data_IF_401502013098
#
_entry.id   IF_401502013098
#
_cell.length_a   1.000
_cell.length_b   1.000
_cell.length_c   1.000
_cell.angle_alpha   90.00
_cell.angle_beta   90.00
_cell.angle_gamma   90.00
#
_symmetry.space_group_name_H-M   'P 1'
#
loop_
_entity.id
_entity.type
_entity.pdbx_description
1 polymer ?
#
# COMPACT_ATOMS: atom_id res chain seq x y z
N UNK A 1 -36.11 -8.01 34.92
CA UNK A 1 -35.87 -7.66 33.14
C UNK A 1 -34.99 -7.18 33.28
N UNK A 2 -34.37 -6.62 32.40
CA UNK A 2 -33.01 -5.74 32.14
C UNK A 2 -31.80 -5.89 32.69
N UNK A 3 -30.95 -6.08 32.09
CA UNK A 3 -30.21 -5.55 31.10
C UNK A 3 -29.05 -6.42 30.20
N UNK A 4 -29.14 -7.23 29.13
CA UNK A 4 -27.90 -7.86 28.40
C UNK A 4 -26.96 -6.70 28.15
N UNK A 5 -26.12 -6.40 28.61
CA UNK A 5 -25.21 -5.14 28.23
C UNK A 5 -24.26 -5.85 27.11
N UNK A 6 -25.12 -5.76 25.81
CA UNK A 6 -24.98 -6.17 24.42
C UNK A 6 -23.09 -5.81 23.85
N UNK A 7 -22.47 -7.43 23.19
CA UNK A 7 -21.38 -7.49 22.84
C UNK A 7 -21.28 -6.70 21.32
N UNK A 8 -21.15 -5.37 21.74
CA UNK A 8 -21.06 -4.51 20.31
C UNK A 8 -20.01 -3.60 20.88
N UNK A 9 -19.07 -3.84 22.17
CA UNK A 9 -17.53 -3.12 22.08
C UNK A 9 -16.37 -3.63 22.27
N UNK A 10 -16.38 -4.30 20.94
CA UNK A 10 -15.06 -4.70 19.96
C UNK A 10 -15.06 -4.15 18.94
N UNK A 11 -15.80 -4.13 18.07
CA UNK A 11 -15.92 -3.49 16.83
C UNK A 11 -15.45 -2.57 16.60
N UNK A 12 -15.85 -1.22 17.73
CA UNK A 12 -16.05 0.47 17.61
C UNK A 12 -14.14 0.80 17.70
N UNK A 13 -13.67 0.10 19.23
CA UNK A 13 -12.33 0.24 19.32
C UNK A 13 -11.31 -0.13 18.30
N UNK A 14 -11.44 -1.30 17.94
CA UNK A 14 -10.68 -1.49 16.15
C UNK A 14 -10.62 -0.83 15.18
N UNK A 15 -11.32 -0.44 14.90
CA UNK A 15 -11.55 0.62 13.72
C UNK A 15 -10.81 2.30 14.11
N UNK A 16 -11.47 2.60 15.27
CA UNK A 16 -10.31 3.92 15.55
C UNK A 16 -8.94 3.70 15.33
N UNK A 17 -8.44 2.31 15.80
CA UNK A 17 -7.02 1.87 16.40
C UNK A 17 -6.35 2.02 14.60
N UNK A 18 -7.31 1.19 13.55
CA UNK A 18 -6.87 0.83 12.05
C UNK A 18 -6.38 1.82 11.66
N UNK A 19 -7.30 3.33 11.77
CA UNK A 19 -7.29 4.80 11.52
C UNK A 19 -6.36 5.26 11.71
N UNK A 20 -5.93 5.00 12.94
CA UNK A 20 -4.56 5.73 14.14
C UNK A 20 -3.20 4.91 12.99
N UNK A 21 -3.47 3.88 13.00
CA UNK A 21 -1.99 2.93 12.31
C UNK A 21 -2.18 3.40 10.85
N UNK A 22 -2.83 3.88 10.41
CA UNK A 22 -2.92 4.47 8.65
C UNK A 22 -2.99 5.37 8.56
N UNK A 23 -2.86 6.06 9.72
CA UNK A 23 -2.08 7.99 9.13
C UNK A 23 -1.00 8.02 9.99
N UNK A 24 -0.42 6.93 10.87
CA UNK A 24 0.85 6.80 11.44
C UNK A 24 1.42 6.77 9.96
N UNK A 25 1.54 5.93 9.24
CA UNK A 25 2.20 4.99 8.23
C UNK A 25 2.06 6.06 7.36
N UNK A 26 1.24 6.67 6.58
CA UNK A 26 1.42 7.78 5.98
C UNK A 26 1.84 9.22 6.54
N UNK A 27 2.42 9.57 7.84
CA UNK A 27 2.97 10.16 8.61
C UNK A 27 4.63 9.55 8.07
N UNK A 28 4.38 9.00 8.43
CA UNK A 28 6.26 8.04 8.21
C UNK A 28 6.64 8.53 6.54
N UNK A 29 5.93 8.15 5.69
CA UNK A 29 5.92 8.49 4.23
C UNK A 29 5.92 9.83 3.98
N UNK A 30 5.33 10.30 4.26
CA UNK A 30 5.70 12.34 4.50
C UNK A 30 6.86 13.20 5.15
N UNK A 31 7.53 11.89 5.73
CA UNK A 31 8.77 12.12 6.85
C UNK A 31 10.10 11.81 6.24
N UNK A 32 9.59 11.11 5.40
CA UNK A 32 11.12 10.64 4.20
C UNK A 32 11.49 11.46 3.04
N UNK A 33 12.71 11.65 3.24
CA UNK A 33 13.49 12.77 2.75
C UNK A 33 13.51 12.75 0.79
N UNK A 34 13.04 11.05 0.65
CA UNK A 34 13.02 10.92 -0.70
C UNK A 34 12.11 10.00 -0.72
N UNK A 35 10.34 9.97 -0.93
CA UNK A 35 9.09 9.37 -1.09
C UNK A 35 9.00 8.24 -2.40
N UNK A 36 8.66 7.37 -2.70
CA UNK A 36 8.63 6.41 -3.69
C UNK A 36 7.94 7.01 -4.48
N UNK A 37 7.87 6.81 -5.67
CA UNK A 37 7.26 7.08 -6.99
C UNK A 37 6.46 6.28 -7.66
N UNK A 38 5.44 6.13 -8.21
CA UNK A 38 4.46 4.99 -8.61
C UNK A 38 4.14 5.42 -10.32
N UNK A 39 4.29 4.44 -11.19
CA UNK A 39 3.68 4.82 -12.69
C UNK A 39 3.34 4.19 -12.70
N UNK A 40 2.73 3.88 -14.42
CA UNK A 40 2.61 3.01 -15.28
C UNK A 40 3.86 3.00 -16.03
N UNK A 41 4.58 1.70 -16.83
CA UNK A 41 5.07 1.55 -18.21
C UNK A 41 4.42 0.19 -18.62
N UNK A 42 3.96 0.82 -19.81
CA UNK A 42 3.26 -0.23 -20.62
C UNK A 42 2.37 -1.40 -19.75
N UNK A 43 2.65 -2.17 -19.73
CA UNK A 43 1.97 -4.00 -18.50
C UNK A 43 2.67 -3.49 -17.31
N UNK A 44 3.26 -2.72 -17.30
CA UNK A 44 3.95 -2.77 -15.61
C UNK A 44 3.45 -1.56 -14.66
N UNK A 45 3.87 -1.85 -13.39
CA UNK A 45 3.73 -0.79 -12.64
C UNK A 45 5.35 -0.96 -12.33
N UNK A 46 5.93 0.16 -12.25
CA UNK A 46 7.77 1.10 -11.84
C UNK A 46 7.24 1.90 -10.64
N UNK A 47 8.29 0.93 -9.59
CA UNK A 47 8.53 1.62 -8.27
C UNK A 47 9.47 2.24 -8.34
N UNK A 48 9.88 3.71 -8.10
CA UNK A 48 11.06 4.19 -8.18
C UNK A 48 11.08 4.66 -6.70
N UNK A 49 12.27 4.32 -6.01
CA UNK A 49 12.64 4.32 -4.63
C UNK A 49 14.35 4.39 -4.20
N UNK A 50 14.85 4.92 -3.71
CA UNK A 50 16.34 4.89 -3.29
C UNK A 50 16.17 4.05 -2.22
N UNK A 51 15.94 3.71 -1.45
CA UNK A 51 15.71 3.20 -0.28
C UNK A 51 15.28 1.42 0.03
N UNK A 52 15.13 0.87 -1.46
CA UNK A 52 14.68 -0.24 -1.55
C UNK A 52 15.35 -1.26 -0.82
N UNK A 53 16.84 -0.80 -0.33
CA UNK A 53 17.94 -1.80 -0.22
C UNK A 53 17.53 -1.89 1.77
N UNK A 54 16.95 -1.43 2.19
CA UNK A 54 16.63 -1.11 3.76
C UNK A 54 14.99 -1.39 3.86
N UNK A 55 14.51 -2.06 3.12
CA UNK A 55 12.99 -2.63 3.50
C UNK A 55 12.90 -3.44 3.71
N UNK A 56 12.02 -3.95 4.53
CA UNK A 56 11.57 -5.03 5.04
C UNK A 56 9.72 -5.52 4.66
N UNK A 57 9.56 -7.20 4.48
CA UNK A 57 8.08 -6.84 3.46
C UNK A 57 7.46 -6.55 3.09
N UNK A 58 7.70 -5.50 2.04
CA UNK A 58 7.71 -5.06 0.84
C UNK A 58 6.76 -5.74 0.14
N UNK A 59 5.47 -5.25 0.08
CA UNK A 59 3.88 -5.09 -0.64
C UNK A 59 3.42 -4.05 -1.47
N UNK A 60 3.54 -4.39 -2.43
CA UNK A 60 2.61 -3.72 -3.69
C UNK A 60 1.47 -4.07 -4.21
N UNK A 61 0.07 -3.20 -4.03
CA UNK A 61 -1.13 -3.72 -3.91
C UNK A 61 -2.10 -2.91 -5.02
N UNK A 62 -2.07 -3.25 -6.27
CA UNK A 62 -2.79 -2.82 -7.79
C UNK A 62 -4.03 -2.83 -7.35
N UNK A 63 -4.56 -1.71 -7.45
CA UNK A 63 -6.93 -1.84 -6.76
C UNK A 63 -6.97 -1.97 -8.28
N UNK A 64 -8.47 -2.27 -8.71
CA UNK A 64 -9.22 -1.55 -9.60
C UNK A 64 -10.37 -0.92 -9.05
N UNK A 65 -10.82 0.15 -8.69
CA UNK A 65 -12.13 0.37 -8.07
C UNK A 65 -13.18 -0.26 -8.92
N UNK A 66 -13.22 -0.03 -10.04
CA UNK A 66 -14.70 -0.35 -10.63
C UNK A 66 -14.72 -2.11 -10.99
N UNK A 67 -13.51 -2.45 -11.06
CA UNK A 67 -13.82 -4.35 -10.75
C UNK A 67 -12.74 -5.00 -9.82
N UNK A 68 -13.04 -5.57 -8.77
CA UNK A 68 -12.02 -5.77 -7.59
C UNK A 68 -11.41 -7.31 -8.64
N UNK A 69 -11.53 -7.98 -9.17
CA UNK A 69 -11.30 -9.07 -9.94
C UNK A 69 -9.91 -9.13 -10.78
N UNK A 70 -9.43 -7.69 -10.74
CA UNK A 70 -8.21 -7.10 -11.14
C UNK A 70 -7.15 -6.74 -10.39
N UNK A 71 -7.62 -7.47 -8.61
CA UNK A 71 -6.75 -6.66 -8.08
C UNK A 71 -5.15 -7.61 -8.15
N UNK A 72 -4.33 -7.53 -7.91
CA UNK A 72 -3.04 -7.78 -7.61
C UNK A 72 -1.91 -7.04 -6.43
N UNK A 73 -2.00 -8.35 -6.26
CA UNK A 73 -0.57 -8.19 -4.99
C UNK A 73 0.51 -8.65 -5.60
N UNK A 74 2.04 -8.04 -5.25
CA UNK A 74 2.70 -8.17 -5.16
C UNK A 74 4.44 -8.46 -3.74
N UNK A 75 5.08 -8.99 -3.58
CA UNK A 75 6.23 -8.82 -2.71
C UNK A 75 7.30 -8.12 -3.59
N UNK A 76 7.81 -6.92 -3.05
CA UNK A 76 8.51 -6.14 -3.20
C UNK A 76 9.67 -6.45 -2.21
N UNK A 77 10.90 -7.48 -2.91
CA UNK A 77 11.78 -7.69 -2.35
C UNK A 77 12.95 -6.06 -2.24
N UNK A 78 13.89 -6.76 -1.06
CA UNK A 78 14.87 -5.61 -1.30
C UNK A 78 16.04 -5.55 -2.17
N UNK A 79 16.50 -5.14 -2.55
CA UNK A 79 17.13 -4.58 -4.07
C UNK A 79 18.08 -3.45 -3.72
N UNK A 80 19.32 -3.28 -4.00
CA UNK A 80 20.23 -2.24 -4.66
C UNK A 80 19.77 -1.06 -5.50
N UNK A 81 19.01 -2.10 -6.53
CA UNK A 81 18.47 -0.81 -7.88
C UNK A 81 17.36 -0.05 -7.04
N UNK A 82 17.36 0.88 -7.91
CA UNK A 82 16.39 1.99 -7.53
C UNK A 82 14.93 1.87 -8.30
N UNK A 83 15.12 0.90 -9.32
CA UNK A 83 13.39 0.53 -9.49
C UNK A 83 13.21 -0.80 -9.36
N UNK A 84 12.32 -1.03 -9.98
CA UNK A 84 11.28 -2.41 -9.53
C UNK A 84 10.56 -1.88 -10.61
N UNK A 85 9.86 -3.29 -11.06
CA UNK A 85 9.12 -3.75 -12.18
C UNK A 85 7.82 -4.51 -11.80
N UNK A 86 7.11 -4.61 -11.88
CA UNK A 86 6.07 -5.75 -11.57
C UNK A 86 4.83 -5.47 -13.29
N UNK A 87 4.74 -6.89 -13.47
CA UNK A 87 4.00 -7.03 -14.46
C UNK A 87 2.57 -7.19 -14.05
N UNK A 88 1.83 -6.71 -14.69
CA UNK A 88 0.43 -6.95 -14.73
C UNK A 88 -0.30 -7.94 -16.20
N UNK A 89 -1.04 -9.01 -15.46
CA UNK A 89 -1.20 -10.22 -16.60
C UNK A 89 -2.57 -9.58 -17.55
N UNK A 90 -3.10 -9.05 -16.83
CA UNK A 90 -4.55 -8.30 -17.57
C UNK A 90 -4.94 -6.79 -16.70
N UNK A 91 -4.52 -6.38 -17.61
CA UNK A 91 -4.21 -4.64 -18.00
C UNK A 91 -4.94 -4.09 -18.47
N UNK A 92 -5.99 -3.41 -18.38
CA UNK A 92 -7.05 -2.72 -18.99
C UNK A 92 -6.55 -0.76 -19.01
N UNK A 93 -7.25 -0.13 -19.62
CA UNK A 93 -7.45 1.05 -19.43
C UNK A 93 -8.09 1.84 -18.44
N UNK A 94 -8.13 2.66 -17.37
CA UNK A 94 -8.51 3.31 -16.68
C UNK A 94 -8.15 3.54 -14.90
N UNK A 95 -8.87 3.77 -14.07
CA UNK A 95 -8.51 3.91 -12.94
C UNK A 95 -7.56 3.19 -11.94
N UNK A 96 -6.71 2.88 -11.39
CA UNK A 96 -6.35 2.34 -10.43
C UNK A 96 -5.56 3.20 -9.11
N UNK A 97 -5.86 2.25 -7.65
CA UNK A 97 -5.08 2.43 -7.04
C UNK A 97 -4.17 2.14 -6.29
N UNK A 98 -2.67 2.61 -6.93
CA UNK A 98 -1.77 1.78 -6.12
C UNK A 98 -1.02 1.83 -5.27
N UNK A 99 -0.93 0.72 -4.32
CA UNK A 99 -0.38 0.85 -2.61
C UNK A 99 0.75 0.58 -2.37
N UNK A 100 1.54 0.77 -1.87
CA UNK A 100 3.08 -0.03 -1.70
C UNK A 100 3.17 0.08 -0.41
N UNK A 101 3.76 -1.09 0.61
CA UNK A 101 3.37 -0.58 1.88
C UNK A 101 4.84 -1.57 2.24
N UNK A 102 5.67 -0.82 2.92
CA UNK A 102 6.94 -1.73 3.70
C UNK A 102 7.09 -1.24 4.88
N UNK A 103 7.86 -2.16 5.63
CA UNK A 103 8.53 -1.79 6.96
C UNK A 103 10.24 -1.36 6.69
N UNK A 104 10.43 -0.71 7.17
CA UNK A 104 12.25 -0.58 7.56
C UNK A 104 12.36 -0.11 9.28
N UNK A 105 13.20 -0.85 9.74
CA UNK A 105 13.47 -1.14 11.25
C UNK A 105 11.99 -1.22 11.83
N UNK A 106 12.04 -0.44 13.10
CA UNK A 106 10.67 -0.18 13.59
C UNK A 106 9.37 0.19 13.14
N UNK A 107 9.68 1.05 11.50
CA UNK A 107 8.53 1.83 11.12
C UNK A 107 7.63 0.88 10.23
N UNK A 108 6.58 1.27 10.12
CA UNK A 108 5.56 0.35 8.76
C UNK A 108 5.49 1.72 7.52
N UNK A 109 5.27 2.03 6.90
CA UNK A 109 5.43 2.91 5.68
C UNK A 109 4.16 2.48 4.91
N UNK A 110 3.29 3.47 4.41
CA UNK A 110 2.17 3.37 3.48
C UNK A 110 1.97 4.73 2.59
N UNK A 111 2.35 4.08 1.19
CA UNK A 111 2.37 5.13 0.25
C UNK A 111 1.23 4.74 -0.73
N UNK A 112 0.24 5.81 -1.01
CA UNK A 112 -0.60 5.02 -2.12
C UNK A 112 -0.90 6.23 -3.02
N UNK A 113 -1.19 6.10 -4.58
CA UNK A 113 -1.35 6.98 -5.35
C UNK A 113 -2.65 6.39 -6.63
N UNK A 114 -3.62 7.20 -7.08
CA UNK A 114 -4.61 6.36 -8.02
C UNK A 114 -3.51 7.24 -9.49
N UNK A 115 -3.01 6.10 -10.06
CA UNK A 115 -2.86 6.28 -11.46
C UNK A 115 -4.09 5.98 -12.56
N UNK A 116 -3.91 6.71 -13.47
CA UNK A 116 -4.43 6.57 -14.98
C UNK A 116 -3.55 5.39 -15.92
N UNK A 117 -3.84 4.60 -16.79
CA UNK A 117 -3.41 3.97 -17.25
C UNK A 117 -4.11 4.18 -18.73
#
# INVERSE_FOLDING_TARGET
>A
MKQEVSLVSKNYYEDELKHSEKMQRQNNVNALASKPELSFEGNKVKITFSQFSQIENGKLTVQRPSKEALDYQFAVPAVSDSNQYFELKNWEAGLYRVGFSWKAGDKEYYFEKVLVL
#
